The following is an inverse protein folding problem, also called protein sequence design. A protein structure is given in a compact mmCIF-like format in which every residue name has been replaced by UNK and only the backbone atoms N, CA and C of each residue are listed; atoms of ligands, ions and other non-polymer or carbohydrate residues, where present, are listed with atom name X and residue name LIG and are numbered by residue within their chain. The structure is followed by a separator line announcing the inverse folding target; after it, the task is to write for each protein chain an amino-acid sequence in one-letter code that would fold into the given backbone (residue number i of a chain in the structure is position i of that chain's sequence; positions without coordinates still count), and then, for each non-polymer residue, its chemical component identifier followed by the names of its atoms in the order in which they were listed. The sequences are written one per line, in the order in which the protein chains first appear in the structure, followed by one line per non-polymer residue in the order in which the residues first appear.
data_IF_050018543453
#
_entry.id   IF_050018543453
#
_cell.length_a   1.000
_cell.length_b   1.000
_cell.length_c   1.000
_cell.angle_alpha   90.00
_cell.angle_beta   90.00
_cell.angle_gamma   90.00
#
_symmetry.space_group_name_H-M   'P 1'
#
loop_
_entity.id
_entity.type
_entity.pdbx_description
1 polymer ?
#
# COMPACT_ATOMS: atom_id res chain seq x y z
N UNK A 1 -30.18 -11.94 20.66
CA UNK A 1 -29.13 -12.57 19.97
C UNK A 1 -28.95 -11.44 18.90
N UNK A 2 -28.05 -10.36 19.29
CA UNK A 2 -27.88 -9.35 18.11
C UNK A 2 -26.50 -9.74 17.70
N UNK A 3 -26.44 -10.30 16.21
CA UNK A 3 -25.47 -10.55 15.28
C UNK A 3 -25.09 -9.28 14.97
N UNK A 4 -24.16 -8.29 15.88
CA UNK A 4 -23.99 -6.86 15.52
C UNK A 4 -22.21 -6.95 15.95
N UNK A 5 -21.48 -7.25 14.37
CA UNK A 5 -19.98 -7.24 14.30
C UNK A 5 -19.25 -7.61 12.98
N UNK A 6 -19.59 -6.94 11.50
CA UNK A 6 -18.89 -7.03 10.46
C UNK A 6 -18.25 -5.39 10.68
N UNK A 7 -17.25 -5.57 12.01
CA UNK A 7 -16.96 -4.39 12.51
C UNK A 7 -15.27 -5.01 10.96
N UNK A 8 -15.15 -4.23 10.19
CA UNK A 8 -13.71 -4.42 9.72
C UNK A 8 -12.72 -4.25 10.35
N UNK A 9 -11.81 -5.01 11.25
CA UNK A 9 -10.74 -4.98 11.79
C UNK A 9 -9.82 -4.47 10.92
N UNK A 10 -9.19 -4.09 11.00
CA UNK A 10 -7.84 -3.02 10.48
C UNK A 10 -6.92 -4.36 10.75
N UNK A 11 -6.37 -5.60 10.65
CA UNK A 11 -5.63 -6.06 11.13
C UNK A 11 -3.88 -5.61 10.21
N UNK A 12 -3.31 -5.13 11.33
CA UNK A 12 -1.94 -4.46 10.97
C UNK A 12 -0.85 -5.03 10.34
N UNK A 13 -1.35 -5.91 10.16
CA UNK A 13 -0.15 -7.33 9.44
C UNK A 13 -0.72 -8.12 8.51
N UNK A 14 -2.00 -7.60 7.90
CA UNK A 14 -2.57 -8.50 6.92
C UNK A 14 -1.71 -8.99 5.60
N UNK A 15 -0.97 -7.81 5.22
CA UNK A 15 -0.05 -8.65 4.36
C UNK A 15 1.49 -8.54 4.63
N UNK A 16 2.04 -9.16 5.64
CA UNK A 16 3.58 -9.49 6.56
C UNK A 16 4.10 -10.15 5.91
N UNK A 17 5.20 -9.66 4.76
CA UNK A 17 6.37 -10.02 4.04
C UNK A 17 5.63 -10.46 2.62
N UNK A 18 4.65 -10.09 2.50
CA UNK A 18 3.37 -10.23 1.14
C UNK A 18 4.07 -9.55 0.20
N UNK A 19 5.00 -10.53 -0.98
CA UNK A 19 5.53 -9.83 -2.20
C UNK A 19 4.36 -8.97 -3.11
N UNK A 20 4.27 -7.43 -3.07
CA UNK A 20 3.40 -7.11 -3.71
C UNK A 20 3.88 -5.94 -5.44
N UNK A 21 3.06 -6.35 -6.17
CA UNK A 21 3.68 -5.42 -7.15
C UNK A 21 2.53 -4.66 -7.40
N UNK A 22 3.23 -2.94 -7.29
CA UNK A 22 2.33 -1.95 -7.74
C UNK A 22 2.85 -1.28 -8.76
N UNK A 23 1.75 -1.22 -10.37
CA UNK A 23 2.15 -0.42 -11.43
C UNK A 23 1.10 1.14 -10.98
N UNK A 24 2.02 2.00 -11.57
CA UNK A 24 1.77 3.34 -11.30
C UNK A 24 2.39 3.52 -9.48
N UNK A 25 2.67 3.38 -9.02
CA UNK A 25 3.01 3.29 -7.77
C UNK A 25 3.90 4.83 -6.91
N UNK A 26 4.07 5.52 -8.11
CA UNK A 26 4.99 6.96 -8.10
C UNK A 26 3.59 7.91 -8.12
N UNK A 27 2.25 7.05 -8.66
CA UNK A 27 1.63 8.57 -9.01
C UNK A 27 0.56 8.96 -7.67
N UNK A 28 -0.50 9.66 -8.06
CA UNK A 28 -1.21 10.16 -6.67
C UNK A 28 -1.92 8.86 -6.21
N UNK A 29 -2.86 7.41 -6.55
CA UNK A 29 -3.33 6.76 -5.52
C UNK A 29 -2.56 5.69 -5.51
N UNK A 30 -1.74 5.66 -6.53
CA UNK A 30 -0.68 4.57 -6.12
C UNK A 30 0.12 4.76 -4.96
N UNK A 31 0.70 5.95 -4.60
CA UNK A 31 1.57 6.01 -3.73
C UNK A 31 0.90 6.01 -2.61
N UNK A 32 -0.54 6.58 -1.85
CA UNK A 32 -0.91 6.09 -1.30
C UNK A 32 -1.04 4.90 -0.90
N UNK A 33 -0.97 3.65 -1.64
CA UNK A 33 -1.22 2.26 -1.77
C UNK A 33 -0.53 1.82 -1.42
N UNK A 34 0.80 1.92 -1.89
CA UNK A 34 1.96 1.70 -1.55
C UNK A 34 2.25 1.94 -0.12
N UNK A 35 2.35 3.15 0.65
CA UNK A 35 2.49 3.12 1.66
C UNK A 35 1.77 2.53 2.55
N UNK A 36 0.48 2.59 2.19
CA UNK A 36 -0.38 1.58 3.18
C UNK A 36 0.16 0.49 2.87
N UNK A 37 0.27 -0.52 1.68
CA UNK A 37 0.75 -1.83 1.78
C UNK A 37 2.41 -1.63 2.41
N UNK A 38 2.97 -0.49 2.43
CA UNK A 38 4.16 -0.76 3.79
C UNK A 38 3.89 -0.78 5.19
N UNK A 39 3.18 -0.12 5.52
CA UNK A 39 2.25 -0.18 6.90
C UNK A 39 1.63 -1.31 6.80
N UNK A 40 1.14 -2.07 6.32
CA UNK A 40 0.67 -3.69 6.35
C UNK A 40 1.54 -4.57 6.37
N UNK A 41 3.14 -4.34 6.28
CA UNK A 41 4.10 -5.01 6.68
C UNK A 41 4.27 -5.52 5.16
N UNK A 42 3.85 -5.41 3.71
CA UNK A 42 4.06 -5.66 2.64
C UNK A 42 5.58 -5.67 2.22
N UNK A 43 6.01 -6.57 0.96
CA UNK A 43 7.29 -6.41 0.24
C UNK A 43 7.02 -5.55 -0.72
N UNK A 44 6.60 -3.95 -0.89
CA UNK A 44 5.91 -3.66 -2.24
C UNK A 44 7.65 -3.42 -3.28
N UNK A 45 7.12 -3.67 -4.59
CA UNK A 45 7.61 -3.57 -5.83
C UNK A 45 7.03 -2.80 -6.89
N UNK A 46 7.68 -1.32 -6.72
CA UNK A 46 6.97 -0.43 -7.71
C UNK A 46 7.07 -0.64 -9.29
N UNK A 47 6.43 -0.62 -10.17
CA UNK A 47 6.93 -0.42 -11.66
C UNK A 47 5.87 0.88 -11.81
N UNK A 48 6.66 2.08 -12.42
CA UNK A 48 6.29 3.42 -12.83
C UNK A 48 6.97 3.89 -13.92
N UNK A 49 6.29 4.46 -14.63
CA UNK A 49 7.06 5.46 -16.16
C UNK A 49 7.08 6.41 -15.73
N UNK A 50 6.17 7.13 -14.76
CA UNK A 50 7.01 8.59 -14.05
C UNK A 50 6.18 9.64 -15.74
N UNK A 51 5.48 9.39 -16.40
CA UNK A 51 4.59 10.41 -17.13
C UNK A 51 3.59 11.18 -16.01
N UNK A 52 3.36 10.89 -15.29
CA UNK A 52 3.03 11.83 -14.53
C UNK A 52 3.33 11.44 -12.85
N UNK A 53 3.55 10.70 -12.22
CA UNK A 53 4.58 10.34 -11.00
C UNK A 53 5.41 11.07 -11.18
N UNK A 54 5.61 11.07 -9.54
CA UNK A 54 6.99 11.71 -8.75
C UNK A 54 7.73 10.77 -7.84
N UNK A 55 8.95 10.65 -8.11
CA UNK A 55 9.74 9.79 -7.07
C UNK A 55 9.42 10.48 -5.56
N UNK A 56 9.26 11.91 -5.37
CA UNK A 56 9.19 11.88 -4.11
C UNK A 56 7.38 11.70 -3.35
N UNK A 57 6.99 11.38 -4.06
CA UNK A 57 5.42 10.82 -3.49
C UNK A 57 5.81 9.05 -2.32
N UNK A 58 6.91 8.65 -3.06
CA UNK A 58 7.50 7.65 -2.36
C UNK A 58 9.04 7.58 -1.76
N UNK A 59 8.97 9.38 -1.19
CA UNK A 59 10.24 9.15 -0.23
C UNK A 59 10.32 8.86 1.11
N UNK A 60 10.98 8.16 1.77
CA UNK A 60 10.67 8.06 2.56
C UNK A 60 10.49 6.44 3.46
N UNK A 61 9.89 5.74 2.43
CA UNK A 61 10.08 4.32 2.22
C UNK A 61 11.05 3.28 1.72
N UNK A 62 11.74 2.86 2.97
CA UNK A 62 13.03 2.08 3.04
C UNK A 62 12.63 0.03 2.88
#
# INVERSE_FOLDING_TARGET
MVDTGHTTRFQPDAFRKTPVLVTGGAGFIGSHLVHRLVELGARVRILDDLSTGRTANIEGLD
#
